data_IF_003560855708
#
_entry.id   IF_003560855708
#
_cell.length_a   1.000
_cell.length_b   1.000
_cell.length_c   1.000
_cell.angle_alpha   90.00
_cell.angle_beta   90.00
_cell.angle_gamma   90.00
#
_symmetry.space_group_name_H-M   'P 1'
#
loop_
_entity.id
_entity.type
_entity.pdbx_description
1 polymer ?
#
# COMPACT_ATOMS: atom_id res chain seq x y z
N UNK A 1 15.48 11.34 -42.06
CA UNK A 1 15.55 12.29 -41.38
C UNK A 1 17.28 13.06 -41.00
N UNK A 2 18.17 14.24 -41.54
CA UNK A 2 19.59 14.24 -41.57
C UNK A 2 20.11 14.71 -40.27
N UNK A 3 20.95 14.19 -40.09
CA UNK A 3 21.45 14.30 -38.47
C UNK A 3 21.44 15.87 -37.71
N UNK A 4 21.67 17.15 -38.95
CA UNK A 4 21.24 18.36 -38.29
C UNK A 4 19.73 18.46 -38.35
N UNK A 5 18.61 17.87 -38.50
CA UNK A 5 17.67 18.11 -38.50
C UNK A 5 17.11 18.00 -37.04
N UNK A 6 17.50 16.48 -36.98
CA UNK A 6 17.19 16.01 -35.24
C UNK A 6 18.21 17.08 -34.09
N UNK A 7 19.15 17.42 -34.40
CA UNK A 7 19.98 18.68 -33.51
C UNK A 7 18.95 20.05 -33.09
N UNK A 8 18.41 20.14 -34.51
CA UNK A 8 17.84 21.51 -34.15
C UNK A 8 16.38 21.02 -33.67
N UNK A 9 16.03 20.25 -33.75
CA UNK A 9 14.41 19.87 -32.85
C UNK A 9 14.11 19.43 -31.75
N UNK A 10 15.79 18.57 -31.41
CA UNK A 10 16.07 18.84 -30.11
C UNK A 10 16.55 19.96 -29.09
N UNK A 11 17.24 21.00 -30.28
CA UNK A 11 17.44 22.22 -28.99
C UNK A 11 16.12 23.22 -29.19
N UNK A 12 15.34 23.36 -29.84
CA UNK A 12 14.06 23.59 -30.06
C UNK A 12 13.02 23.40 -28.46
N UNK A 13 13.19 21.76 -28.41
CA UNK A 13 12.27 21.05 -27.65
C UNK A 13 13.01 21.11 -26.33
N UNK A 14 14.30 21.75 -26.12
CA UNK A 14 14.99 22.40 -24.85
C UNK A 14 14.88 23.79 -24.44
N UNK A 15 14.87 24.41 -25.62
CA UNK A 15 14.42 26.00 -25.48
C UNK A 15 13.18 26.40 -24.92
N UNK A 16 11.73 25.14 -25.51
CA UNK A 16 10.22 25.22 -24.86
C UNK A 16 10.52 24.47 -23.80
N UNK A 17 11.07 24.29 -23.33
CA UNK A 17 10.69 23.48 -21.86
C UNK A 17 11.35 24.33 -21.11
N UNK A 18 12.26 25.08 -21.31
CA UNK A 18 12.73 26.12 -19.86
C UNK A 18 11.69 27.07 -19.67
N UNK A 19 10.61 27.39 -20.57
CA UNK A 19 9.49 28.15 -20.52
C UNK A 19 7.97 27.55 -19.57
N UNK A 20 8.08 26.40 -19.66
CA UNK A 20 7.12 25.32 -18.98
C UNK A 20 6.88 25.75 -17.99
N UNK A 21 5.73 26.45 -17.38
CA UNK A 21 5.48 26.71 -15.91
C UNK A 21 5.86 25.64 -14.89
N UNK A 22 6.66 25.15 -14.06
CA UNK A 22 7.43 24.29 -12.76
C UNK A 22 6.11 23.52 -12.38
N UNK A 23 4.68 24.13 -12.58
CA UNK A 23 3.56 24.00 -12.42
C UNK A 23 2.91 22.52 -13.25
N UNK A 24 3.47 22.10 -13.84
CA UNK A 24 3.35 21.04 -14.59
C UNK A 24 3.98 19.73 -14.76
N UNK A 25 5.60 19.76 -13.76
CA UNK A 25 6.07 18.89 -13.53
C UNK A 25 6.37 18.51 -12.26
N UNK A 26 5.48 19.24 -11.17
CA UNK A 26 5.30 18.67 -9.73
C UNK A 26 4.33 18.52 -9.43
N UNK A 27 3.32 17.75 -9.66
CA UNK A 27 2.71 17.37 -8.63
C UNK A 27 3.22 16.44 -7.58
N UNK A 28 3.75 17.34 -6.70
CA UNK A 28 4.22 17.18 -5.56
C UNK A 28 3.08 17.04 -4.71
N UNK A 29 2.35 15.68 -4.55
CA UNK A 29 1.17 15.47 -3.74
C UNK A 29 2.16 15.57 -2.36
N UNK A 30 1.59 17.05 -2.11
CA UNK A 30 1.90 17.74 -0.77
C UNK A 30 0.73 16.70 -0.06
N UNK A 31 0.83 15.60 0.57
CA UNK A 31 0.36 15.71 1.76
C UNK A 31 0.16 16.47 2.47
N UNK A 32 -0.61 17.13 2.38
CA UNK A 32 -1.47 18.20 3.25
C UNK A 32 -1.90 17.48 4.53
N UNK A 33 -1.31 17.23 5.47
CA UNK A 33 -1.61 16.79 6.96
C UNK A 33 -2.74 18.09 7.55
N UNK A 34 -4.02 18.08 7.07
CA UNK A 34 -4.95 19.11 7.38
C UNK A 34 -4.98 18.45 9.21
N UNK A 35 -4.05 20.14 9.43
CA UNK A 35 -4.05 20.21 11.38
C UNK A 35 -5.67 20.00 11.41
N UNK A 36 -6.37 18.96 11.82
CA UNK A 36 -7.38 18.41 12.66
C UNK A 36 -7.04 18.21 13.66
N UNK A 37 -7.51 19.42 15.23
CA UNK A 37 -7.30 18.93 16.33
C UNK A 37 -6.82 17.39 17.09
N UNK A 38 -5.95 17.16 16.26
CA UNK A 38 -5.23 15.65 16.91
C UNK A 38 -5.09 15.84 18.18
N UNK A 39 -5.57 15.47 19.63
CA UNK A 39 -5.13 15.32 20.95
C UNK A 39 -3.44 15.02 20.49
N UNK A 40 -2.80 15.84 21.26
CA UNK A 40 -1.00 15.74 20.78
C UNK A 40 -0.40 14.35 21.42
N UNK A 41 -1.12 13.68 21.75
CA UNK A 41 -0.92 12.42 22.44
C UNK A 41 -1.24 10.82 21.75
N UNK A 42 -1.77 11.02 20.48
CA UNK A 42 -1.92 10.13 19.30
C UNK A 42 -1.14 10.26 18.97
N UNK A 43 -0.31 8.95 18.71
CA UNK A 43 0.02 8.21 17.44
C UNK A 43 -0.19 7.58 17.06
N UNK A 44 0.19 7.92 15.32
CA UNK A 44 0.02 6.85 14.59
C UNK A 44 1.03 6.34 13.75
N UNK A 45 1.36 4.65 13.59
CA UNK A 45 2.14 4.12 13.52
C UNK A 45 1.55 3.31 11.96
N UNK A 46 2.21 4.05 10.71
CA UNK A 46 2.10 3.26 9.75
C UNK A 46 3.02 2.08 8.85
N UNK A 47 2.49 1.21 8.96
CA UNK A 47 3.53 -0.27 8.34
C UNK A 47 3.00 -0.03 7.19
N UNK A 48 3.79 -0.26 5.84
CA UNK A 48 3.90 -0.31 4.66
C UNK A 48 4.61 -1.53 4.23
N UNK A 49 3.70 -2.59 4.34
CA UNK A 49 4.38 -4.14 3.63
C UNK A 49 4.31 -4.12 1.90
N UNK A 50 6.12 -3.86 1.53
CA UNK A 50 6.08 -3.61 0.38
C UNK A 50 7.04 -5.10 -0.11
N UNK A 51 6.25 -5.79 -1.05
CA UNK A 51 6.81 -6.87 -1.86
C UNK A 51 7.78 -7.89 -0.79
N UNK A 52 7.81 -9.39 -1.20
CA UNK A 52 7.66 -10.34 -0.68
C UNK A 52 6.80 -10.97 0.85
N UNK A 53 5.95 -10.15 1.40
CA UNK A 53 5.09 -10.20 2.06
C UNK A 53 3.86 -11.29 1.27
N UNK A 54 3.10 -12.46 1.80
CA UNK A 54 2.21 -12.86 1.16
C UNK A 54 1.15 -12.31 1.90
N UNK A 55 0.06 -11.32 1.52
CA UNK A 55 -0.75 -10.59 1.83
C UNK A 55 -2.03 -11.79 1.89
N UNK A 56 -2.10 -12.80 1.33
CA UNK A 56 -3.59 -13.61 1.39
C UNK A 56 -3.11 -15.09 2.91
N UNK A 57 -1.77 -14.85 3.22
CA UNK A 57 -1.23 -15.29 4.24
C UNK A 57 -1.07 -14.77 5.46
N UNK A 58 -0.77 -13.21 5.26
CA UNK A 58 -1.36 -12.35 6.41
C UNK A 58 -2.36 -12.18 6.77
N UNK A 59 -3.24 -11.64 5.87
CA UNK A 59 -5.07 -11.43 6.23
C UNK A 59 -5.20 -12.81 5.20
N UNK A 60 -6.19 -13.70 6.15
CA UNK A 60 -6.59 -15.05 5.10
C UNK A 60 -7.92 -14.42 5.06
N UNK A 61 -8.69 -15.31 3.84
CA UNK A 61 -10.24 -14.85 3.81
C UNK A 61 -10.86 -16.40 4.13
N UNK A 62 -10.50 -17.24 5.27
CA UNK A 62 -10.61 -18.48 5.68
C UNK A 62 -12.25 -18.97 5.13
N UNK A 63 -12.68 -18.16 4.66
CA UNK A 63 -14.42 -19.00 4.06
C UNK A 63 -14.47 -18.82 2.71
N UNK A 64 -13.31 -18.55 1.87
CA UNK A 64 -13.00 -18.25 0.62
C UNK A 64 -12.47 -19.93 0.14
N UNK A 65 -13.05 -20.70 -0.54
CA UNK A 65 -12.72 -22.08 -0.98
C UNK A 65 -11.24 -21.63 -2.06
N UNK A 66 -11.27 -20.75 -3.00
CA UNK A 66 -10.16 -20.30 -4.03
C UNK A 66 -9.19 -19.85 -3.31
N UNK A 67 -9.20 -19.80 -1.89
CA UNK A 67 -8.35 -19.17 -1.34
C UNK A 67 -7.41 -20.89 -0.86
N UNK A 68 -8.11 -22.01 -0.93
CA UNK A 68 -7.48 -22.96 -0.19
C UNK A 68 -7.18 -23.79 -1.82
N UNK A 69 -7.89 -24.20 -2.79
CA UNK A 69 -7.90 -24.39 -4.36
C UNK A 69 -6.76 -23.75 -4.82
N UNK A 70 -6.16 -22.83 -4.80
CA UNK A 70 -5.21 -21.64 -5.33
C UNK A 70 -3.71 -22.08 -5.08
N UNK A 71 -3.90 -22.64 -3.67
CA UNK A 71 -3.02 -22.77 -2.30
C UNK A 71 -2.69 -23.63 -1.81
N UNK A 72 -2.54 -24.70 -2.49
CA UNK A 72 -2.92 -26.33 -1.72
C UNK A 72 -2.56 -26.75 -0.94
N UNK A 73 -0.65 -26.23 -1.07
CA UNK A 73 0.73 -26.37 -0.45
C UNK A 73 0.80 -25.08 1.12
N UNK A 74 0.22 -24.16 0.60
CA UNK A 74 0.91 -23.20 1.18
C UNK A 74 -0.48 -22.47 2.07
N UNK A 75 -1.39 -22.59 1.87
CA UNK A 75 -2.93 -22.50 2.80
C UNK A 75 -2.67 -22.51 3.84
N UNK A 76 -3.13 -21.69 5.15
CA UNK A 76 -3.08 -22.19 6.57
C UNK A 76 -4.88 -22.26 7.12
N UNK A 77 -5.03 -23.57 7.35
CA UNK A 77 -6.19 -23.87 7.92
C UNK A 77 -6.75 -23.32 8.72
N UNK A 78 -8.21 -22.93 8.14
CA UNK A 78 -9.27 -21.62 9.31
C UNK A 78 -8.82 -22.80 10.55
N UNK A 79 -8.69 -23.37 10.84
CA UNK A 79 -8.40 -24.08 12.43
C UNK A 79 -7.28 -23.57 13.39
N UNK A 80 -6.67 -22.63 12.05
CA UNK A 80 -5.19 -22.31 12.96
C UNK A 80 -5.29 -20.48 12.84
N UNK A 81 -5.97 -20.57 11.61
CA UNK A 81 -5.82 -19.39 11.82
C UNK A 81 -6.38 -18.24 12.99
N UNK A 82 -6.36 -17.04 12.82
CA UNK A 82 -6.73 -16.23 13.93
C UNK A 82 -7.88 -15.30 13.75
N UNK A 83 -9.07 -15.25 13.74
CA UNK A 83 -10.64 -14.97 13.21
C UNK A 83 -10.75 -13.24 14.07
N UNK A 84 -10.76 -12.24 13.07
CA UNK A 84 -10.85 -10.83 13.05
C UNK A 84 -12.46 -10.57 12.57
N UNK A 85 -12.59 -11.07 11.82
CA UNK A 85 -14.21 -10.74 11.24
C UNK A 85 -15.00 -12.15 11.04
N UNK A 86 -16.05 -12.22 9.93
CA UNK A 86 -16.62 -13.11 9.93
C UNK A 86 -16.17 -14.31 8.43
N UNK A 87 -15.66 -13.25 7.92
CA UNK A 87 -14.83 -13.77 6.34
C UNK A 87 -13.06 -13.92 6.57
N UNK A 88 -12.62 -12.96 7.67
CA UNK A 88 -11.48 -13.15 7.62
C UNK A 88 -10.34 -12.87 8.77
N UNK A 89 -9.21 -13.69 8.86
CA UNK A 89 -8.32 -13.91 9.65
C UNK A 89 -7.08 -13.70 9.96
N UNK A 90 -6.34 -13.96 10.97
CA UNK A 90 -4.72 -13.23 11.02
C UNK A 90 -4.09 -14.32 11.02
N UNK A 91 -2.97 -14.06 10.39
CA UNK A 91 -1.70 -15.54 10.31
C UNK A 91 -1.92 -15.98 11.94
N UNK A 92 -1.58 -17.08 12.28
CA UNK A 92 -1.31 -17.34 13.63
C UNK A 92 -0.16 -17.23 14.08
N UNK A 93 0.97 -16.34 13.60
CA UNK A 93 2.20 -15.37 14.18
C UNK A 93 1.64 -14.21 14.65
N UNK A 94 0.42 -13.57 14.18
CA UNK A 94 -0.14 -12.19 14.31
C UNK A 94 -0.87 -11.92 15.71
N UNK A 95 -0.79 -12.97 16.61
CA UNK A 95 -1.89 -12.70 17.98
C UNK A 95 -1.72 -11.04 18.57
N UNK A 96 -0.35 -10.80 18.79
CA UNK A 96 -0.83 -9.46 18.83
C UNK A 96 -1.52 -8.03 18.15
N UNK A 97 -1.63 -8.88 17.06
CA UNK A 97 -2.17 -8.04 15.90
C UNK A 97 -3.77 -7.90 16.22
N UNK A 98 -3.81 -9.16 16.27
CA UNK A 98 -5.28 -9.56 16.66
C UNK A 98 -5.97 -8.62 18.12
N UNK A 99 -4.69 -8.54 18.58
CA UNK A 99 -5.20 -7.99 20.16
C UNK A 99 -5.40 -6.64 20.53
N UNK A 100 -4.68 -5.73 18.95
CA UNK A 100 -4.54 -4.56 18.89
C UNK A 100 -5.88 -3.86 18.20
N UNK A 101 -6.03 -5.19 17.26
CA UNK A 101 -7.33 -4.64 16.32
C UNK A 101 -8.88 -4.94 17.25
N UNK A 102 -8.87 -5.98 18.41
CA UNK A 102 -9.90 -5.66 18.93
C UNK A 102 -10.30 -4.82 20.01
N UNK A 103 -8.74 -4.32 20.22
CA UNK A 103 -9.06 -2.78 21.02
C UNK A 103 -9.28 -1.70 20.24
N UNK A 104 -8.78 -1.72 18.76
CA UNK A 104 -9.44 -0.47 17.96
C UNK A 104 -8.32 -0.02 17.83
N UNK A 105 -7.24 -0.50 17.90
CA UNK A 105 -5.68 0.18 17.82
C UNK A 105 -5.26 -0.60 16.74
N UNK A 106 -5.49 -0.98 15.85
CA UNK A 106 -5.11 -1.99 14.75
C UNK A 106 -6.11 -1.41 13.63
N UNK A 107 -6.33 -0.79 12.31
CA UNK A 107 -6.52 -0.71 11.20
C UNK A 107 -6.25 -1.02 9.62
N UNK A 108 -6.71 -1.87 9.06
CA UNK A 108 -6.02 -2.89 7.91
C UNK A 108 -6.62 -1.66 6.81
N UNK A 109 -5.84 -1.29 5.64
CA UNK A 109 -6.42 -0.77 4.85
C UNK A 109 -5.73 -0.93 3.37
#
# INVERSE_FOLDING_TARGET
MKRRDFIKSSLALYALGSYLPTALLGSKNRFSYRNSNIDSDRIVILIKMNGGNDGLNTLIPFQNSSYYQERPAIAIPSEQSLPITDTLAFHPALENWQRFFEQQRLAII
#
